data_IF_357377551489
#
_entry.id   IF_357377551489
#
_cell.length_a   1.000
_cell.length_b   1.000
_cell.length_c   1.000
_cell.angle_alpha   90.00
_cell.angle_beta   90.00
_cell.angle_gamma   90.00
#
_symmetry.space_group_name_H-M   'P 1'
#
loop_
_entity.id
_entity.type
_entity.pdbx_description
1 polymer ?
#
# COMPACT_ATOMS: atom_id res chain seq x y z
N UNK A 1 -23.45 51.00 35.94
CA UNK A 1 -23.78 50.58 34.43
C UNK A 1 -22.12 49.52 34.37
N UNK A 2 -21.98 49.24 35.36
CA UNK A 2 -20.20 48.55 34.94
C UNK A 2 -20.16 47.76 33.63
N UNK A 3 -19.12 47.84 33.33
CA UNK A 3 -19.06 46.27 31.85
C UNK A 3 -17.51 46.46 32.23
N UNK A 4 -17.22 45.61 33.00
CA UNK A 4 -15.87 44.67 33.29
C UNK A 4 -15.53 43.81 32.38
N UNK A 5 -14.69 43.91 31.35
CA UNK A 5 -14.43 43.34 30.52
C UNK A 5 -12.79 42.40 31.18
N UNK A 6 -12.74 41.37 31.22
CA UNK A 6 -12.01 40.34 31.56
C UNK A 6 -10.50 40.41 30.49
N UNK A 7 -9.12 40.82 31.26
CA UNK A 7 -8.29 39.92 30.55
C UNK A 7 -7.78 39.03 30.29
N UNK A 8 -7.98 38.28 29.24
CA UNK A 8 -7.25 36.99 29.04
C UNK A 8 -5.97 36.66 29.17
N UNK A 9 -5.88 35.92 29.97
CA UNK A 9 -4.42 35.56 30.01
C UNK A 9 -4.18 34.51 28.90
N UNK A 10 -3.05 35.02 27.71
CA UNK A 10 -2.78 34.18 27.08
C UNK A 10 -1.66 32.97 27.72
N UNK A 11 -1.81 31.98 27.98
CA UNK A 11 -0.59 31.13 28.61
C UNK A 11 -0.35 30.58 26.88
N UNK A 12 0.96 31.31 26.55
CA UNK A 12 2.13 30.83 25.94
C UNK A 12 2.59 29.54 26.74
N UNK A 13 1.82 28.30 25.77
CA UNK A 13 2.52 27.23 25.50
C UNK A 13 3.68 26.51 25.18
N UNK A 14 4.68 27.01 25.32
CA UNK A 14 5.47 26.50 24.55
C UNK A 14 5.94 25.39 24.11
N UNK A 15 5.35 24.92 23.34
CA UNK A 15 5.35 23.03 22.69
C UNK A 15 6.79 23.37 21.95
N UNK A 16 7.80 23.15 23.20
CA UNK A 16 9.04 22.62 22.97
C UNK A 16 9.51 21.22 21.85
N UNK A 17 9.38 21.71 20.40
CA UNK A 17 10.71 20.86 19.49
C UNK A 17 9.97 19.14 19.95
N UNK A 18 10.27 18.51 18.09
CA UNK A 18 10.93 18.65 16.83
C UNK A 18 10.04 18.83 16.25
N UNK A 19 9.50 19.78 15.51
CA UNK A 19 9.32 19.76 14.03
C UNK A 19 10.38 18.84 13.34
N UNK A 20 9.90 17.63 12.67
CA UNK A 20 10.94 16.73 11.97
C UNK A 20 10.72 17.87 10.41
N UNK A 21 12.13 18.35 10.10
CA UNK A 21 12.11 18.92 9.42
C UNK A 21 12.24 18.48 8.17
N UNK A 22 10.62 18.33 7.37
CA UNK A 22 10.55 17.77 5.92
C UNK A 22 11.48 18.85 5.11
N UNK A 23 12.66 17.64 4.73
CA UNK A 23 13.55 18.25 3.31
C UNK A 23 12.14 18.26 2.52
N UNK A 24 11.97 19.38 1.83
CA UNK A 24 11.04 19.50 1.04
C UNK A 24 10.37 18.92 0.12
N UNK A 25 11.66 18.69 -0.95
CA UNK A 25 11.47 18.08 -1.91
C UNK A 25 12.74 16.83 -2.55
N UNK A 26 12.93 16.13 -1.32
CA UNK A 26 13.22 14.67 -1.30
C UNK A 26 12.20 13.94 -1.82
N UNK A 27 12.09 13.21 -3.12
CA UNK A 27 11.26 12.11 -3.58
C UNK A 27 12.22 10.91 -3.47
N UNK A 28 13.00 10.33 -2.84
CA UNK A 28 13.62 9.09 -1.98
C UNK A 28 13.56 9.02 -0.82
N UNK A 29 12.96 7.25 -0.69
CA UNK A 29 12.83 7.19 0.70
C UNK A 29 13.47 6.98 1.55
N UNK A 30 12.96 7.58 2.59
CA UNK A 30 14.28 7.55 3.79
C UNK A 30 15.01 6.90 3.89
N UNK A 31 15.44 5.82 3.75
CA UNK A 31 16.60 4.36 2.92
C UNK A 31 16.60 3.90 5.23
N UNK A 32 15.79 4.51 5.71
CA UNK A 32 16.02 3.48 7.21
C UNK A 32 15.13 2.24 7.51
N UNK A 33 14.47 1.84 6.23
CA UNK A 33 13.72 0.55 6.55
C UNK A 33 13.88 -0.21 4.75
N UNK A 34 13.85 -1.61 4.63
CA UNK A 34 13.74 -2.17 3.23
C UNK A 34 13.49 -3.48 3.73
N UNK A 35 11.94 -3.73 2.48
CA UNK A 35 11.11 -5.28 2.53
C UNK A 35 12.28 -6.33 1.85
N UNK A 36 11.70 -7.36 2.51
CA UNK A 36 12.47 -8.79 2.70
C UNK A 36 11.68 -9.53 1.80
N UNK A 37 10.19 -9.07 1.66
CA UNK A 37 9.05 -10.03 1.13
C UNK A 37 7.83 -9.42 1.00
N UNK A 38 7.00 -9.62 0.14
CA UNK A 38 5.52 -9.18 -0.09
C UNK A 38 4.88 -10.42 -0.32
N UNK A 39 3.28 -10.15 0.27
CA UNK A 39 2.15 -11.32 0.34
C UNK A 39 1.55 -10.16 -0.21
N UNK A 40 1.21 -10.50 -1.83
CA UNK A 40 0.12 -9.26 -2.47
C UNK A 40 -1.48 -10.03 -2.95
N UNK A 41 -1.92 -9.96 -2.31
CA UNK A 41 -3.47 -9.92 -2.96
C UNK A 41 -4.60 -9.22 -3.74
N UNK A 42 -4.98 -9.28 -4.52
CA UNK A 42 -5.65 -8.40 -5.73
C UNK A 42 -6.52 -9.16 -6.14
N UNK A 43 -7.96 -8.32 -5.81
CA UNK A 43 -9.21 -8.58 -6.70
C UNK A 43 -9.78 -7.77 -7.22
N UNK A 44 -9.65 -8.01 -8.55
CA UNK A 44 -10.49 -7.38 -9.72
C UNK A 44 -12.10 -7.88 -10.22
N UNK A 45 -12.43 -7.00 -10.47
CA UNK A 45 -13.74 -7.27 -11.23
C UNK A 45 -14.14 -6.83 -12.42
N UNK A 46 -13.60 -6.86 -13.21
CA UNK A 46 -13.63 -6.60 -15.07
C UNK A 46 -14.07 -7.51 -15.38
N UNK A 47 -14.64 -8.45 -15.01
CA UNK A 47 -15.83 -9.49 -15.57
C UNK A 47 -16.67 -8.66 -15.47
N UNK A 48 -16.74 -7.82 -14.29
CA UNK A 48 -18.58 -7.91 -14.33
C UNK A 48 -19.01 -6.79 -14.81
N UNK A 49 -19.43 -7.01 -16.51
CA UNK A 49 -20.02 -5.90 -17.52
C UNK A 49 -21.24 -5.19 -17.17
N UNK A 50 -21.14 -3.98 -17.01
CA UNK A 50 -21.73 -2.85 -16.24
C UNK A 50 -21.84 -2.59 -15.05
N UNK A 51 -21.52 -3.35 -14.33
CA UNK A 51 -21.32 -3.21 -13.24
C UNK A 51 -20.50 -1.48 -12.52
N UNK A 52 -21.03 -1.05 -11.21
CA UNK A 52 -20.40 0.02 -10.66
C UNK A 52 -19.34 0.28 -10.02
N UNK A 53 -18.69 -1.58 -9.86
CA UNK A 53 -17.37 -1.46 -9.21
C UNK A 53 -16.16 -2.49 -10.48
N UNK A 54 -16.77 -2.70 -11.93
CA UNK A 54 -16.12 -3.27 -12.86
C UNK A 54 -14.82 -3.18 -13.18
N UNK A 55 -14.22 -1.71 -12.52
CA UNK A 55 -13.28 -1.26 -13.00
C UNK A 55 -12.64 -0.89 -11.81
N UNK A 56 -13.01 -1.30 -10.83
CA UNK A 56 -12.44 -1.19 -9.00
C UNK A 56 -11.77 -2.15 -8.90
N UNK A 57 -10.46 -2.18 -8.56
CA UNK A 57 -10.04 -3.25 -7.46
C UNK A 57 -9.30 -3.29 -6.15
N UNK A 58 -9.73 -3.99 -5.39
CA UNK A 58 -9.42 -3.96 -3.96
C UNK A 58 -8.34 -4.52 -3.86
N UNK A 59 -7.41 -4.40 -3.28
CA UNK A 59 -6.35 -5.06 -2.39
C UNK A 59 -5.71 -5.18 -0.82
N UNK A 60 -5.09 -6.20 -0.55
CA UNK A 60 -3.92 -6.53 0.47
C UNK A 60 -2.64 -6.70 0.38
N UNK A 61 -1.91 -5.65 0.87
CA UNK A 61 -0.54 -6.08 1.18
C UNK A 61 0.08 -5.95 2.34
N UNK A 62 1.13 -7.38 2.50
CA UNK A 62 1.62 -7.87 3.83
C UNK A 62 2.92 -7.57 3.63
N UNK A 63 4.01 -6.65 4.10
CA UNK A 63 5.58 -6.59 3.88
C UNK A 63 5.95 -6.72 4.89
N UNK A 64 6.97 -7.93 4.57
CA UNK A 64 7.68 -8.03 6.13
C UNK A 64 9.03 -7.20 5.29
N UNK A 65 9.83 -6.92 6.57
CA UNK A 65 10.66 -5.31 6.31
C UNK A 65 11.38 -5.27 7.68
N UNK A 66 12.69 -5.17 7.50
CA UNK A 66 14.00 -4.96 8.47
C UNK A 66 14.11 -3.42 8.36
N UNK A 67 13.51 -2.84 10.02
CA UNK A 67 14.17 -1.54 10.13
C UNK A 67 16.02 -1.71 11.16
N UNK A 68 16.53 -0.27 10.35
CA UNK A 68 17.89 -0.72 10.43
C UNK A 68 18.90 0.37 11.54
N UNK A 69 17.94 1.46 12.17
CA UNK A 69 17.86 2.62 12.62
C UNK A 69 17.43 2.56 13.88
N UNK A 70 18.25 2.92 15.04
CA UNK A 70 17.82 3.02 16.47
C UNK A 70 17.33 4.02 17.04
N UNK A 71 17.17 5.19 15.71
CA UNK A 71 16.18 6.49 16.27
C UNK A 71 15.05 6.56 15.36
N UNK A 72 14.74 5.33 14.42
CA UNK A 72 13.39 5.08 13.46
C UNK A 72 12.08 5.09 14.78
N UNK A 73 11.12 6.13 14.21
CA UNK A 73 9.87 6.01 14.76
C UNK A 73 8.85 5.82 13.28
N UNK A 74 9.33 5.77 12.01
CA UNK A 74 8.00 5.79 11.17
C UNK A 74 8.60 4.91 9.80
N UNK A 75 7.61 4.09 9.46
CA UNK A 75 7.89 3.24 7.62
C UNK A 75 7.12 4.45 6.63
N UNK A 76 8.05 4.74 5.63
CA UNK A 76 7.69 5.13 4.85
C UNK A 76 7.62 4.60 3.53
N UNK A 77 6.11 4.37 2.50
CA UNK A 77 6.50 3.36 1.51
C UNK A 77 6.16 4.24 0.19
N UNK A 78 5.82 4.30 -1.01
CA UNK A 78 5.56 4.42 -1.79
C UNK A 78 3.80 4.18 -1.84
N UNK A 79 3.32 5.21 -2.74
CA UNK A 79 1.69 4.81 -2.84
C UNK A 79 1.19 5.77 -3.97
N UNK A 80 0.06 5.32 -4.65
CA UNK A 80 -0.36 6.71 -5.92
C UNK A 80 -1.67 6.19 -6.09
N UNK A 81 -2.98 7.24 -6.23
CA UNK A 81 -4.00 7.04 -6.24
C UNK A 81 -4.97 5.91 -5.34
N UNK A 82 -4.15 4.87 -4.52
CA UNK A 82 -4.68 3.98 -4.27
C UNK A 82 -5.57 4.81 -2.91
N UNK A 83 -6.55 4.19 -2.03
CA UNK A 83 -7.57 4.31 -0.77
C UNK A 83 -7.15 3.70 0.05
N UNK A 84 -6.12 4.07 1.41
CA UNK A 84 -6.17 3.10 1.91
C UNK A 84 -7.01 3.05 3.24
N UNK A 85 -7.71 1.81 3.48
CA UNK A 85 -8.89 1.69 4.66
C UNK A 85 -8.43 1.00 5.79
N UNK A 86 -7.19 0.45 5.51
CA UNK A 86 -7.13 0.10 6.92
C UNK A 86 -5.35 -0.53 7.43
N UNK A 87 -4.46 -0.19 8.44
CA UNK A 87 -3.05 -0.63 8.27
C UNK A 87 -3.07 -1.39 9.64
N UNK A 88 -2.20 -1.92 9.72
CA UNK A 88 -1.28 -2.83 10.45
C UNK A 88 0.01 -3.32 10.71
N UNK A 89 0.66 -2.98 11.95
CA UNK A 89 1.67 -3.05 12.17
C UNK A 89 2.44 -3.73 13.55
N UNK A 90 2.90 -5.06 13.39
CA UNK A 90 3.49 -6.11 14.21
C UNK A 90 4.99 -6.50 14.50
N UNK A 91 5.13 -7.28 14.97
CA UNK A 91 6.78 -7.98 14.66
C UNK A 91 5.91 -9.50 15.70
N UNK A 92 6.90 -10.33 14.88
CA UNK A 92 6.76 -11.30 15.69
C UNK A 92 8.39 -11.98 16.74
N UNK A 93 7.61 -11.86 18.41
CA UNK A 93 8.54 -12.55 19.09
C UNK A 93 9.39 -13.75 19.04
N UNK A 94 10.43 -13.98 19.81
CA UNK A 94 11.17 -15.54 19.81
C UNK A 94 10.35 -16.46 20.33
N UNK A 95 8.87 -16.19 21.22
CA UNK A 95 8.09 -17.55 20.71
C UNK A 95 6.84 -17.91 19.97
N UNK A 96 7.00 -17.04 18.81
CA UNK A 96 5.87 -17.19 17.97
C UNK A 96 4.87 -16.38 18.16
N UNK A 97 4.81 -15.40 19.47
CA UNK A 97 3.33 -14.69 19.54
C UNK A 97 3.58 -13.61 18.78
N UNK A 98 2.58 -12.92 18.08
CA UNK A 98 2.41 -11.27 17.56
C UNK A 98 2.56 -10.24 18.62
N UNK A 99 3.37 -9.03 18.29
CA UNK A 99 3.16 -8.11 19.06
C UNK A 99 2.59 -7.19 18.32
N UNK A 100 1.26 -6.84 18.40
CA UNK A 100 0.73 -5.69 17.38
C UNK A 100 1.09 -4.27 17.77
N UNK A 101 1.37 -3.61 17.23
CA UNK A 101 1.94 -1.98 17.34
C UNK A 101 0.84 -1.56 16.94
N UNK A 102 0.61 -1.33 15.51
CA UNK A 102 -0.74 -0.70 15.23
C UNK A 102 -1.83 -1.56 15.02
N UNK A 103 -2.89 -1.20 14.33
CA UNK A 103 -3.96 -2.08 14.18
C UNK A 103 -5.26 -0.84 13.71
N UNK A 104 -5.25 -0.48 12.93
CA UNK A 104 -6.30 1.07 12.78
C UNK A 104 -6.60 1.09 11.71
N UNK A 105 -7.21 2.30 11.25
CA UNK A 105 -7.74 2.84 9.75
C UNK A 105 -7.29 4.37 9.87
N UNK A 106 -6.26 4.99 10.33
CA UNK A 106 -6.15 6.38 10.77
C UNK A 106 -4.46 6.88 10.62
N UNK A 107 -3.64 5.48 11.76
CA UNK A 107 -2.42 5.89 11.95
C UNK A 107 -1.02 6.00 11.03
N UNK A 108 -1.41 6.86 9.49
CA UNK A 108 -0.24 7.39 8.23
C UNK A 108 -1.03 8.26 7.97
N UNK A 109 0.16 9.05 7.42
CA UNK A 109 -0.06 10.05 6.83
C UNK A 109 0.52 10.05 4.99
N UNK A 110 -0.70 10.72 4.45
CA UNK A 110 -0.16 10.44 2.76
C UNK A 110 0.09 12.09 2.54
N UNK A 111 1.02 11.68 1.62
CA UNK A 111 1.86 12.85 0.83
C UNK A 111 1.51 12.67 -0.74
N UNK A 112 0.87 13.79 -1.25
CA UNK A 112 0.04 13.04 -2.59
C UNK A 112 1.46 14.02 -3.51
N UNK A 113 2.22 14.82 -3.22
CA UNK A 113 3.00 15.20 -3.77
C UNK A 113 4.44 14.61 -4.08
N UNK A 114 4.76 13.64 -3.05
CA UNK A 114 5.92 12.83 -3.08
C UNK A 114 5.49 11.03 -3.23
N UNK A 115 3.88 11.10 -3.51
CA UNK A 115 3.62 9.64 -3.32
C UNK A 115 4.12 8.63 -2.20
N UNK A 116 4.00 9.25 -1.03
CA UNK A 116 4.39 8.68 0.17
C UNK A 116 3.45 8.34 0.86
N UNK A 117 2.96 6.71 1.45
CA UNK A 117 2.53 6.92 2.67
C UNK A 117 3.62 6.60 4.06
N UNK A 118 3.23 7.80 5.09
CA UNK A 118 3.92 6.97 6.09
C UNK A 118 2.93 6.72 7.16
N UNK A 119 4.05 5.36 8.15
CA UNK A 119 2.85 4.92 9.26
C UNK A 119 4.00 4.99 10.28
N UNK A 120 3.14 5.88 11.75
CA UNK A 120 4.28 6.02 12.75
C UNK A 120 3.10 5.62 14.17
N UNK A 121 3.60 4.12 14.32
CA UNK A 121 3.20 3.59 15.81
C UNK A 121 3.24 4.57 17.07
N UNK A 122 2.15 4.88 18.14
CA UNK A 122 2.57 5.88 19.06
C UNK A 122 3.59 5.29 19.80
N UNK A 123 4.60 6.13 20.52
CA UNK A 123 5.93 5.99 21.44
C UNK A 123 6.55 4.90 20.71
N UNK A 124 6.81 4.43 20.07
CA UNK A 124 7.37 3.12 19.70
C UNK A 124 8.71 3.66 18.58
N UNK A 125 9.90 3.22 18.95
CA UNK A 125 11.19 3.05 18.39
C UNK A 125 11.15 1.76 17.55
N UNK A 126 11.30 1.71 16.37
CA UNK A 126 11.18 0.21 15.01
C UNK A 126 13.17 0.25 15.12
N UNK A 127 13.07 -0.80 15.48
CA UNK A 127 14.43 -1.66 15.01
C UNK A 127 14.27 -3.10 15.13
N UNK A 128 14.34 -3.66 14.12
CA UNK A 128 14.93 -4.69 13.77
C UNK A 128 13.44 -5.51 12.63
N UNK A 129 13.04 -6.80 12.72
CA UNK A 129 11.90 -7.04 11.71
C UNK A 129 10.43 -6.84 11.91
N UNK A 130 9.98 -6.39 10.77
CA UNK A 130 8.49 -6.32 10.88
C UNK A 130 7.34 -6.48 10.46
N UNK A 131 6.16 -6.76 10.24
CA UNK A 131 5.30 -7.22 9.24
C UNK A 131 4.09 -5.52 9.07
N UNK A 132 4.13 -4.69 7.96
CA UNK A 132 3.70 -4.28 7.90
C UNK A 132 2.27 -4.70 6.20
N UNK A 133 1.22 -3.86 7.09
CA UNK A 133 0.16 -4.56 6.05
C UNK A 133 -0.93 -3.26 5.82
N UNK A 134 -1.20 -3.33 4.57
CA UNK A 134 -2.16 -2.50 3.71
C UNK A 134 -3.52 -2.92 3.86
N UNK A 135 -4.87 -2.91 3.47
CA UNK A 135 -5.84 -2.88 2.92
C UNK A 135 -6.25 -1.78 2.33
N UNK A 136 -6.79 -1.73 1.30
CA UNK A 136 -7.08 -1.03 -0.08
C UNK A 136 -7.79 -1.30 -0.88
N UNK A 137 -8.10 -0.25 -1.36
CA UNK A 137 -9.04 0.09 -3.13
C UNK A 137 -8.17 1.17 -4.12
N UNK A 138 -8.53 0.67 -5.25
CA UNK A 138 -7.90 1.69 -6.58
C UNK A 138 -9.02 1.19 -7.52
N UNK A 139 -8.90 2.21 -8.39
CA UNK A 139 -9.55 2.19 -10.00
C UNK A 139 -8.14 1.51 -10.92
N UNK A 140 -8.60 0.59 -12.11
CA UNK A 140 -8.03 0.35 -12.92
C UNK A 140 -8.07 1.60 -13.88
N UNK A 141 -6.72 1.59 -14.60
CA UNK A 141 -6.14 3.07 -15.33
C UNK A 141 -6.57 2.68 -16.81
N UNK A 142 -6.19 3.84 -17.33
CA UNK A 142 -6.98 3.92 -18.57
C UNK A 142 -5.93 4.21 -19.58
N UNK A 143 -4.73 4.41 -19.02
CA UNK A 143 -3.44 5.04 -19.78
C UNK A 143 -2.04 4.11 -19.95
N UNK A 144 -2.82 2.67 -19.79
CA UNK A 144 -1.97 1.66 -19.75
C UNK A 144 -0.38 2.03 -19.08
N UNK A 145 -0.73 2.19 -18.11
CA UNK A 145 0.21 2.29 -16.57
C UNK A 145 -0.38 1.53 -15.59
N UNK A 146 0.84 1.35 -14.22
CA UNK A 146 0.38 0.84 -13.39
C UNK A 146 -0.69 -0.72 -13.26
N UNK A 147 -1.34 -0.52 -12.97
CA UNK A 147 -3.27 -1.72 -12.84
C UNK A 147 -4.15 -1.19 -13.56
N UNK A 148 -4.18 -1.30 -14.78
CA UNK A 148 -4.66 -0.72 -16.03
C UNK A 148 -5.70 -1.88 -16.28
N UNK A 149 -6.80 -0.85 -17.16
CA UNK A 149 -7.70 -2.03 -18.01
C UNK A 149 -7.57 -1.85 -19.82
N UNK A 150 -8.02 -3.15 -20.53
CA UNK A 150 -7.40 -2.81 -21.52
C UNK A 150 -8.71 -3.81 -21.74
N UNK A 151 -9.01 -3.62 -23.25
CA UNK A 151 -10.24 -4.31 -23.99
C UNK A 151 -10.18 -4.65 -25.59
N UNK A 152 -10.65 -5.93 -26.16
CA UNK A 152 -10.77 -6.50 -27.68
C UNK A 152 -12.11 -7.11 -27.79
N UNK A 153 -12.32 -6.96 -28.85
CA UNK A 153 -13.86 -7.02 -29.58
C UNK A 153 -13.56 -8.54 -30.05
N UNK A 154 -14.18 -9.44 -29.52
CA UNK A 154 -14.44 -10.93 -29.24
C UNK A 154 -15.06 -11.44 -30.77
N UNK A 155 -15.11 -12.62 -31.70
CA UNK A 155 -15.24 -12.70 -33.02
C UNK A 155 -17.36 -12.96 -33.07
N UNK A 156 -17.59 -12.57 -32.13
CA UNK A 156 -19.40 -12.27 -31.79
C UNK A 156 -19.68 -10.59 -31.85
N UNK A 157 -18.52 -9.98 -31.85
CA UNK A 157 -18.70 -8.23 -31.70
C UNK A 157 -19.01 -7.96 -30.80
N UNK A 158 -18.53 -8.11 -29.27
CA UNK A 158 -18.72 -7.81 -27.85
C UNK A 158 -17.36 -7.68 -27.42
N UNK A 159 -17.47 -6.20 -26.97
CA UNK A 159 -16.46 -5.79 -26.10
C UNK A 159 -15.77 -6.69 -25.14
N UNK A 160 -15.05 -7.06 -24.52
CA UNK A 160 -14.01 -7.79 -23.93
C UNK A 160 -13.05 -7.14 -23.00
N UNK A 161 -13.17 -7.11 -21.77
CA UNK A 161 -12.19 -6.17 -21.12
C UNK A 161 -11.63 -7.27 -20.04
N UNK A 162 -10.15 -6.97 -20.04
CA UNK A 162 -9.25 -7.34 -19.36
C UNK A 162 -8.38 -6.26 -18.43
N UNK A 163 -7.97 -6.89 -17.05
CA UNK A 163 -7.22 -6.24 -16.42
C UNK A 163 -5.85 -6.74 -16.22
N UNK A 164 -4.65 -5.72 -16.41
CA UNK A 164 -3.79 -5.96 -17.16
C UNK A 164 -2.45 -4.74 -16.38
N UNK A 165 -1.16 -5.56 -16.30
CA UNK A 165 -0.13 -4.29 -15.39
C UNK A 165 0.86 -3.80 -16.52
N UNK A 166 1.46 -2.95 -16.00
CA UNK A 166 2.66 -2.01 -16.85
C UNK A 166 3.51 -1.21 -15.25
N UNK A 167 4.39 -1.63 -14.41
CA UNK A 167 4.62 -1.27 -13.44
C UNK A 167 6.13 -0.43 -13.68
N UNK A 168 6.54 -0.83 -14.85
CA UNK A 168 7.95 0.64 -14.93
C UNK A 168 7.29 1.19 -15.73
N UNK A 169 7.94 3.17 -15.03
CA UNK A 169 9.38 2.67 -14.43
C UNK A 169 8.82 2.91 -12.77
N UNK A 170 7.73 3.53 -12.12
CA UNK A 170 7.52 3.69 -11.28
C UNK A 170 5.77 4.10 -10.80
N UNK A 171 4.83 2.97 -11.59
CA UNK A 171 3.99 2.66 -11.42
C UNK A 171 3.29 1.80 -10.75
N UNK A 172 4.20 0.98 -10.14
CA UNK A 172 4.00 -0.57 -9.14
C UNK A 172 3.21 0.33 -7.74
N UNK A 173 3.48 1.48 -7.69
CA UNK A 173 2.93 2.37 -6.27
C UNK A 173 0.95 2.68 -6.65
N UNK A 174 0.82 2.59 -7.49
CA UNK A 174 -0.70 2.99 -8.24
C UNK A 174 -1.30 0.92 -8.39
N UNK A 175 -0.46 0.14 -8.32
CA UNK A 175 -1.04 -1.17 -7.88
C UNK A 175 -1.19 -1.46 -6.27
N UNK A 176 -0.41 -1.46 -5.37
CA UNK A 176 -0.46 -1.41 -4.22
C UNK A 176 0.82 -0.12 -3.45
N UNK A 177 0.82 0.12 -2.20
CA UNK A 177 1.72 0.59 -1.78
C UNK A 177 2.93 -0.35 -1.77
N UNK A 178 3.96 0.18 -1.96
CA UNK A 178 5.80 -0.50 -2.00
C UNK A 178 6.58 0.56 -2.07
N UNK A 179 8.00 -0.35 -1.88
CA UNK A 179 9.08 0.31 -1.89
C UNK A 179 9.67 0.78 -3.31
N UNK A 180 8.66 1.36 -4.10
CA UNK A 180 8.95 1.63 -5.62
C UNK A 180 10.02 2.25 -6.00
N UNK A 181 11.35 1.58 -5.62
CA UNK A 181 12.61 2.07 -6.34
C UNK A 181 13.27 1.07 -7.13
N UNK A 182 14.17 1.53 -7.74
CA UNK A 182 14.77 -0.05 -8.53
C UNK A 182 15.79 -0.97 -8.00
N UNK A 183 16.32 0.04 -6.88
CA UNK A 183 17.54 -0.37 -6.07
C UNK A 183 16.90 -1.34 -4.46
N UNK A 184 15.72 -1.16 -4.50
CA UNK A 184 14.81 -1.91 -3.49
C UNK A 184 14.38 -2.83 -4.26
N UNK A 185 14.30 -4.40 -3.92
CA UNK A 185 13.77 -5.39 -4.50
C UNK A 185 13.20 -6.38 -3.48
N UNK A 186 12.14 -7.00 -3.40
CA UNK A 186 11.84 -8.13 -2.47
C UNK A 186 10.95 -9.45 -3.74
N UNK A 187 10.95 -10.28 -3.20
CA UNK A 187 10.13 -11.37 -3.67
C UNK A 187 8.84 -11.55 -3.32
N UNK A 188 8.04 -11.62 -4.36
CA UNK A 188 6.24 -10.92 -4.41
C UNK A 188 5.52 -12.58 -4.26
N UNK A 189 4.92 -12.61 -3.25
CA UNK A 189 3.86 -14.14 -3.48
C UNK A 189 2.77 -13.18 -3.93
N UNK A 190 1.96 -13.76 -4.61
CA UNK A 190 0.70 -12.86 -5.38
C UNK A 190 -0.68 -14.24 -5.56
N UNK A 191 -1.80 -13.68 -4.85
CA UNK A 191 -2.54 -13.90 -4.82
C UNK A 191 -3.55 -13.17 -5.97
N UNK A 192 -4.46 -13.57 -6.64
CA UNK A 192 -5.39 -13.34 -7.35
C UNK A 192 -6.64 -13.55 -7.29
N UNK A 193 -7.77 -12.97 -7.07
CA UNK A 193 -9.36 -13.12 -7.18
C UNK A 193 -10.42 -12.32 -8.08
N UNK A 194 -10.35 -13.28 -9.05
CA UNK A 194 -11.37 -13.22 -10.20
C UNK A 194 -12.45 -13.59 -10.44
N UNK A 195 -13.27 -13.61 -11.49
CA UNK A 195 -14.54 -14.14 -11.76
C UNK A 195 -14.06 -15.71 -12.36
N UNK A 196 -14.64 -16.62 -12.43
CA UNK A 196 -14.75 -17.63 -12.81
C UNK A 196 -14.27 -18.13 -14.10
N UNK A 197 -15.08 -16.60 -14.98
CA UNK A 197 -14.61 -17.15 -16.23
C UNK A 197 -13.12 -16.47 -17.13
N UNK A 198 -12.46 -16.26 -16.20
CA UNK A 198 -11.04 -15.41 -16.64
C UNK A 198 -9.88 -16.03 -16.24
N UNK A 199 -8.81 -16.24 -16.70
CA UNK A 199 -7.49 -16.72 -16.10
C UNK A 199 -6.88 -15.64 -16.23
N UNK A 200 -5.95 -15.88 -14.87
CA UNK A 200 -4.89 -15.14 -14.70
C UNK A 200 -3.29 -15.63 -15.09
N UNK A 201 -2.45 -14.96 -15.03
CA UNK A 201 -0.77 -14.53 -15.78
C UNK A 201 -0.18 -13.84 -15.06
N UNK A 202 0.76 -14.75 -14.38
CA UNK A 202 1.65 -13.98 -13.70
C UNK A 202 3.32 -14.30 -14.78
N UNK A 203 4.55 -14.10 -13.60
CA UNK A 203 5.91 -14.21 -13.95
C UNK A 203 6.72 -15.92 -13.70
N UNK A 204 4.95 -16.68 -12.66
CA UNK A 204 5.47 -17.55 -12.44
C UNK A 204 4.37 -18.70 -12.35
N UNK A 205 4.94 -19.87 -12.54
CA UNK A 205 3.84 -20.76 -12.73
C UNK A 205 2.92 -20.86 -11.40
N UNK A 206 0.94 -20.63 -11.90
CA UNK A 206 0.60 -21.07 -10.49
C UNK A 206 0.80 -22.22 -9.47
N UNK A 207 0.89 -22.15 -8.24
CA UNK A 207 1.03 -23.08 -7.42
C UNK A 207 -0.46 -23.75 -7.02
N UNK A 208 -1.68 -22.90 -6.85
CA UNK A 208 -2.75 -23.72 -7.11
C UNK A 208 -3.75 -22.81 -7.44
N UNK A 209 -4.86 -23.46 -8.18
CA UNK A 209 -5.98 -22.86 -9.69
C UNK A 209 -7.29 -23.22 -8.68
N UNK A 210 -8.02 -22.57 -7.80
CA UNK A 210 -9.41 -23.03 -8.00
C UNK A 210 -10.74 -21.78 -8.84
N UNK A 211 -11.76 -22.10 -8.43
CA UNK A 211 -12.99 -21.13 -9.26
C UNK A 211 -13.03 -19.85 -8.47
N UNK A 212 -12.42 -18.94 -9.28
CA UNK A 212 -12.04 -17.68 -8.78
C UNK A 212 -11.16 -17.05 -7.96
N UNK A 213 -10.02 -17.88 -8.11
CA UNK A 213 -8.59 -17.81 -7.09
C UNK A 213 -7.60 -18.32 -7.79
N UNK A 214 -6.27 -17.15 -8.10
CA UNK A 214 -5.03 -18.19 -8.32
C UNK A 214 -3.96 -17.76 -7.12
N UNK A 215 -3.19 -18.58 -7.17
CA UNK A 215 -1.89 -18.17 -6.19
C UNK A 215 -1.04 -18.81 -6.83
N UNK A 216 0.24 -17.85 -6.96
CA UNK A 216 1.67 -18.19 -7.74
C UNK A 216 2.28 -17.90 -6.43
N UNK A 217 3.71 -18.91 -6.20
CA UNK A 217 4.70 -18.83 -5.17
C UNK A 217 5.56 -17.61 -5.77
N UNK A 218 6.25 -17.59 -5.03
CA UNK A 218 7.26 -15.97 -4.69
C UNK A 218 8.35 -15.95 -6.16
N UNK A 219 7.75 -15.07 -6.83
CA UNK A 219 8.44 -14.33 -8.02
C UNK A 219 9.22 -13.25 -8.00
N UNK A 220 9.88 -12.82 -8.93
CA UNK A 220 10.59 -11.52 -9.57
C UNK A 220 9.85 -10.46 -10.65
#
# INVERSE_FOLDING_TARGET
MDKFAPAALAVLCLACSACAQLDGDNYRLPNNSYPVRYDLELTTYVHEDGSARQFRFDGKVKIELVVKDESNSSITVHYRKTTITHVKLWSTLGNGTDLVLLDDNSSFVLDPKREFVTVSPPGVILNGTYFLEFEYYGELREDNAGFYRSSYVDDEGRTRWLATTQFSSTDARHAFPCYDEPGIRAPIGLTVIHGANYTVLSNNLPKDISDGYVLYDEGF
#
